data_IF_155444524460
#
_entry.id   IF_155444524460
#
_cell.length_a   1.000
_cell.length_b   1.000
_cell.length_c   1.000
_cell.angle_alpha   90.00
_cell.angle_beta   90.00
_cell.angle_gamma   90.00
#
_symmetry.space_group_name_H-M   'P 1'
#
loop_
_entity.id
_entity.type
_entity.pdbx_description
1 polymer ?
#
# COMPACT_ATOMS: atom_id res chain seq x y z
N UNK A 1 -3.81 6.26 11.77
CA UNK A 1 -2.07 5.89 11.90
C UNK A 1 -1.74 6.89 12.91
N UNK A 2 -1.48 6.56 14.31
CA UNK A 2 -0.78 7.86 15.37
C UNK A 2 0.06 6.76 15.68
N UNK A 3 0.84 7.71 17.19
CA UNK A 3 1.60 6.68 17.79
C UNK A 3 1.39 6.04 18.97
N UNK A 4 0.30 5.84 18.65
CA UNK A 4 -0.82 4.82 19.66
C UNK A 4 -0.30 3.23 18.71
N UNK A 5 -0.08 3.56 17.79
CA UNK A 5 0.16 2.57 16.64
C UNK A 5 1.19 1.84 16.83
N UNK A 6 2.71 2.70 17.06
CA UNK A 6 3.91 2.11 17.39
C UNK A 6 3.75 0.81 17.17
N UNK A 7 3.63 0.30 18.62
CA UNK A 7 3.69 -1.23 18.91
C UNK A 7 3.36 -2.49 18.22
N UNK A 8 2.00 -1.91 16.99
CA UNK A 8 1.37 -2.82 16.29
C UNK A 8 2.38 -2.89 14.75
N UNK A 9 2.70 -1.53 14.45
CA UNK A 9 3.35 -1.04 13.49
C UNK A 9 4.95 -1.75 13.59
N UNK A 10 5.51 -1.70 14.92
CA UNK A 10 6.92 -2.20 14.76
C UNK A 10 6.79 -3.84 14.55
N UNK A 11 5.89 -4.70 14.53
CA UNK A 11 5.85 -6.11 14.46
C UNK A 11 5.55 -6.31 12.77
N UNK A 12 5.46 -5.21 11.69
CA UNK A 12 5.41 -5.21 10.69
C UNK A 12 7.03 -5.39 9.29
N UNK A 13 6.80 -6.35 8.57
CA UNK A 13 8.36 -5.94 7.52
C UNK A 13 8.21 -5.05 6.62
N UNK A 14 8.41 -3.89 6.84
CA UNK A 14 8.10 -2.65 6.48
C UNK A 14 8.96 -2.58 5.12
N UNK A 15 9.95 -2.72 5.54
CA UNK A 15 11.75 -2.71 4.22
C UNK A 15 11.92 -1.18 4.78
N UNK A 16 13.03 -0.97 3.72
CA UNK A 16 13.93 0.27 3.74
C UNK A 16 14.50 0.44 4.73
N UNK A 17 14.68 1.97 5.08
CA UNK A 17 15.51 2.16 6.52
C UNK A 17 14.33 3.69 7.18
N UNK A 18 13.33 3.69 6.77
CA UNK A 18 12.14 4.14 7.53
C UNK A 18 12.37 4.38 9.14
N UNK A 19 12.18 2.39 9.61
CA UNK A 19 11.71 2.30 11.07
C UNK A 19 10.34 2.75 11.04
N UNK A 20 9.91 1.98 12.71
CA UNK A 20 8.50 2.00 12.95
C UNK A 20 7.82 3.44 12.72
N UNK A 21 9.01 3.72 13.61
CA UNK A 21 8.18 5.49 13.90
C UNK A 21 8.18 6.40 12.51
N UNK A 22 9.66 6.49 11.64
CA UNK A 22 9.80 7.09 10.97
C UNK A 22 8.07 6.82 9.90
N UNK A 23 7.66 5.34 9.83
CA UNK A 23 7.08 4.94 9.06
C UNK A 23 5.62 5.77 8.92
N UNK A 24 5.41 5.85 10.21
CA UNK A 24 4.16 6.77 11.43
C UNK A 24 4.17 8.14 10.58
N UNK A 25 5.26 8.87 10.43
CA UNK A 25 5.73 10.00 10.30
C UNK A 25 5.52 10.24 9.01
N UNK A 26 5.79 9.42 8.23
CA UNK A 26 5.73 9.57 6.88
C UNK A 26 4.71 9.28 6.50
N UNK A 27 3.53 8.39 7.05
CA UNK A 27 2.01 8.15 6.68
C UNK A 27 1.31 9.62 7.11
N UNK A 28 1.91 10.15 8.23
CA UNK A 28 0.99 11.29 8.42
C UNK A 28 1.77 12.84 8.03
N UNK A 29 2.11 12.42 6.85
CA UNK A 29 2.71 13.69 6.14
C UNK A 29 1.75 13.12 4.58
N UNK A 30 1.68 12.52 4.73
CA UNK A 30 0.39 12.10 3.25
C UNK A 30 -0.52 12.65 3.27
N UNK A 31 -0.50 12.20 4.77
CA UNK A 31 -2.26 12.82 5.39
C UNK A 31 -2.51 13.90 5.60
N UNK A 32 -1.81 14.98 5.51
CA UNK A 32 -1.64 16.38 5.39
C UNK A 32 -1.44 17.35 4.20
N UNK A 33 -0.38 16.46 3.15
CA UNK A 33 0.46 16.67 2.37
C UNK A 33 -1.13 16.80 0.88
N UNK A 34 -1.65 15.43 1.10
CA UNK A 34 -2.55 14.92 -0.12
C UNK A 34 -3.76 14.40 0.68
N UNK A 35 -4.26 14.14 1.82
CA UNK A 35 -5.47 14.27 2.31
C UNK A 35 -5.29 12.18 2.42
N UNK A 36 -4.61 11.73 1.98
CA UNK A 36 -4.25 9.77 1.83
C UNK A 36 -3.09 9.44 2.60
N UNK A 37 -2.90 8.25 3.10
CA UNK A 37 -2.17 8.18 3.76
C UNK A 37 -2.12 5.91 4.10
N UNK A 38 -1.15 5.80 4.71
CA UNK A 38 -1.88 4.50 5.26
C UNK A 38 -2.88 4.06 6.68
N UNK A 39 -3.47 3.28 6.59
CA UNK A 39 -4.56 3.28 7.83
C UNK A 39 -3.96 1.80 8.17
N UNK A 40 -4.29 1.40 9.33
CA UNK A 40 -4.60 0.82 10.62
C UNK A 40 -5.52 -0.35 9.81
N UNK A 41 -4.92 -1.40 9.65
CA UNK A 41 -6.42 -2.47 9.39
C UNK A 41 -6.27 -3.73 10.42
N UNK A 42 -7.65 -3.74 11.21
CA UNK A 42 -8.07 -4.80 12.31
C UNK A 42 -9.03 -5.68 11.51
N UNK A 43 -9.19 -6.59 12.34
CA UNK A 43 -10.19 -7.87 12.18
C UNK A 43 -11.32 -6.82 12.46
N UNK A 44 -12.74 -7.38 12.51
CA UNK A 44 -13.60 -6.75 13.50
C UNK A 44 -13.89 -7.82 14.98
N UNK A 45 -12.78 -8.08 15.56
CA UNK A 45 -13.09 -8.24 16.71
C UNK A 45 -11.57 -7.51 17.28
N UNK A 46 -11.20 -6.01 16.72
CA UNK A 46 -9.57 -5.57 16.97
C UNK A 46 -8.74 -6.01 16.54
N UNK A 47 -8.14 -7.16 16.21
CA UNK A 47 -6.75 -7.87 15.61
C UNK A 47 -6.45 -6.80 15.42
N UNK A 48 -5.28 -6.53 15.29
CA UNK A 48 -4.36 -5.91 14.27
C UNK A 48 -3.79 -6.89 13.73
N UNK A 49 -3.99 -6.57 11.99
CA UNK A 49 -3.89 -7.38 10.77
C UNK A 49 -2.24 -6.84 10.59
N UNK A 50 -2.57 -4.93 9.76
CA UNK A 50 -1.48 -4.46 8.89
C UNK A 50 -1.83 -3.08 8.56
N UNK A 51 -1.38 -2.79 7.87
CA UNK A 51 -1.45 -1.46 7.16
C UNK A 51 -2.09 -1.36 5.86
N UNK A 52 -2.90 -0.54 5.14
CA UNK A 52 -2.79 -0.11 3.82
C UNK A 52 -3.40 0.68 3.40
N UNK A 53 -3.29 1.38 2.51
CA UNK A 53 -3.51 2.88 1.82
C UNK A 53 -2.85 3.46 1.13
N UNK A 54 -2.84 4.61 0.87
CA UNK A 54 -2.35 5.35 -0.42
C UNK A 54 -1.35 6.59 -0.51
N UNK A 55 -0.42 6.28 -0.99
CA UNK A 55 1.06 7.07 -0.74
C UNK A 55 1.33 7.61 -1.92
N UNK A 56 1.75 8.83 -2.47
CA UNK A 56 2.63 9.76 -3.01
C UNK A 56 3.82 8.55 -3.55
N UNK A 57 4.63 8.17 -4.82
CA UNK A 57 5.26 7.37 -5.19
C UNK A 57 6.22 8.10 -6.14
N UNK A 58 7.25 8.40 -6.61
CA UNK A 58 8.23 8.86 -7.76
C UNK A 58 8.40 7.82 -8.30
N UNK A 59 8.39 7.66 -9.59
CA UNK A 59 8.73 6.34 -10.58
C UNK A 59 9.19 6.84 -11.87
N UNK A 60 10.40 6.75 -12.30
CA UNK A 60 10.93 7.19 -13.17
C UNK A 60 10.63 8.66 -13.39
N UNK A 61 11.14 9.69 -12.21
CA UNK A 61 10.22 11.11 -12.76
C UNK A 61 8.72 11.82 -12.49
N UNK A 62 8.07 10.56 -12.64
CA UNK A 62 7.01 11.11 -12.22
C UNK A 62 5.85 10.51 -11.00
N UNK A 63 5.33 11.20 -10.28
CA UNK A 63 4.47 11.16 -9.15
C UNK A 63 2.85 10.50 -9.18
N UNK A 64 3.08 9.13 -8.51
CA UNK A 64 2.23 8.36 -8.64
C UNK A 64 1.58 8.02 -7.44
N UNK A 65 0.06 7.86 -7.73
CA UNK A 65 -0.36 7.11 -6.52
C UNK A 65 -0.29 6.13 -6.31
N UNK A 66 -0.31 5.35 -5.13
CA UNK A 66 0.55 3.86 -4.64
C UNK A 66 -0.67 3.26 -3.82
N UNK A 67 -1.28 2.12 -4.25
CA UNK A 67 -2.05 1.46 -2.74
C UNK A 67 -0.90 0.47 -2.28
N UNK A 68 -0.63 0.57 -1.06
CA UNK A 68 0.52 -0.60 -0.11
C UNK A 68 -0.74 -1.24 0.30
N UNK A 69 0.15 -2.59 1.05
CA UNK A 69 -0.62 -3.34 2.17
C UNK A 69 0.60 -3.99 2.57
N UNK A 70 0.49 -3.89 3.97
CA UNK A 70 1.70 -4.72 4.63
C UNK A 70 0.73 -5.87 5.84
N UNK A 71 0.28 -6.87 5.83
CA UNK A 71 -0.23 -8.14 6.47
C UNK A 71 0.94 -8.92 7.50
N UNK A 72 0.67 -8.68 8.82
CA UNK A 72 1.53 -9.42 9.94
C UNK A 72 1.96 -10.33 9.93
N UNK A 73 2.82 -11.54 9.37
CA UNK A 73 3.27 -12.99 9.56
C UNK A 73 2.58 -13.63 9.91
N UNK A 74 1.84 -13.38 11.03
CA UNK A 74 0.78 -14.86 11.87
C UNK A 74 -0.36 -14.62 10.58
N UNK A 75 -0.65 -13.41 10.27
CA UNK A 75 -1.96 -13.81 9.48
C UNK A 75 -1.99 -13.59 8.01
N UNK A 76 -0.53 -13.66 7.68
CA UNK A 76 -0.91 -13.91 6.11
C UNK A 76 -1.19 -15.03 5.18
N UNK A 77 -2.09 -15.13 3.88
CA UNK A 77 -2.79 -15.76 3.33
C UNK A 77 -4.13 -16.49 3.91
N UNK A 78 -4.66 -15.78 4.33
CA UNK A 78 -6.30 -15.70 4.90
C UNK A 78 -6.68 -14.71 3.99
N UNK A 79 -6.59 -13.88 2.86
CA UNK A 79 -7.48 -12.88 2.26
C UNK A 79 -7.17 -11.44 2.62
N UNK A 80 -6.99 -11.05 3.93
CA UNK A 80 -6.79 -9.99 4.46
C UNK A 80 -6.17 -8.52 3.72
N UNK A 81 -5.01 -9.06 2.84
CA UNK A 81 -4.45 -7.82 2.08
C UNK A 81 -5.22 -7.77 1.04
N UNK A 82 -5.86 -8.91 0.15
CA UNK A 82 -6.39 -8.35 -1.28
C UNK A 82 -8.56 -7.29 -0.83
N UNK A 83 -8.60 -7.59 0.42
CA UNK A 83 -10.09 -7.33 0.89
C UNK A 83 -9.81 -6.07 1.20
N UNK A 84 -8.40 -5.87 1.97
CA UNK A 84 -7.99 -4.24 2.39
C UNK A 84 -7.84 -3.61 1.21
N UNK A 85 -6.94 -3.93 0.39
CA UNK A 85 -6.44 -3.22 -1.08
C UNK A 85 -7.74 -3.16 -1.70
N UNK A 86 -7.94 -3.99 -2.09
CA UNK A 86 -9.91 -3.64 -3.35
C UNK A 86 -10.83 -2.83 -2.60
N UNK A 87 -10.63 -2.17 -1.09
CA UNK A 87 -11.54 -1.17 -0.36
C UNK A 87 -10.77 0.14 -0.61
N UNK A 88 -9.36 -0.24 -0.52
CA UNK A 88 -8.44 1.08 -1.20
C UNK A 88 -8.56 1.36 -2.65
N UNK A 89 -8.62 0.66 -3.56
CA UNK A 89 -8.90 0.89 -4.74
C UNK A 89 -10.17 1.72 -4.72
N UNK A 90 -11.59 1.08 -4.62
CA UNK A 90 -12.79 1.43 -4.77
C UNK A 90 -12.65 3.00 -3.59
N UNK A 91 -12.02 3.49 -2.72
CA UNK A 91 -11.67 4.80 -1.77
C UNK A 91 -11.28 5.48 -2.96
N UNK A 92 -9.88 4.89 -3.49
CA UNK A 92 -8.77 6.36 -4.40
C UNK A 92 -10.08 6.41 -5.95
N UNK A 93 -10.50 5.57 -6.73
CA UNK A 93 -11.84 5.70 -7.41
C UNK A 93 -12.70 7.02 -6.99
N UNK A 94 -13.27 7.02 -5.78
CA UNK A 94 -14.04 7.72 -5.42
C UNK A 94 -13.67 8.98 -4.99
N UNK A 95 -12.26 9.30 -5.18
CA UNK A 95 -11.92 10.52 -4.67
C UNK A 95 -10.99 11.20 -6.09
N UNK A 96 -11.25 10.51 -6.94
CA UNK A 96 -10.85 10.81 -8.25
C UNK A 96 -9.30 10.91 -8.73
N UNK A 97 -8.98 9.27 -8.26
CA UNK A 97 -7.41 8.72 -8.60
C UNK A 97 -7.80 8.41 -9.92
N UNK A 98 -6.81 8.53 -10.74
CA UNK A 98 -7.23 8.35 -12.12
C UNK A 98 -6.23 6.95 -12.43
N UNK A 99 -5.38 6.62 -12.08
CA UNK A 99 -4.01 5.82 -12.14
C UNK A 99 -3.75 5.43 -11.05
N UNK A 100 -3.64 4.01 -10.90
CA UNK A 100 -3.28 3.50 -9.43
C UNK A 100 -2.62 2.57 -10.04
N UNK A 101 -1.07 2.54 -9.09
CA UNK A 101 -0.43 1.80 -9.16
C UNK A 101 0.28 1.31 -7.97
N UNK A 102 1.13 -0.06 -8.18
CA UNK A 102 1.56 -0.77 -6.77
C UNK A 102 2.88 -0.82 -7.26
N UNK A 103 4.16 -1.06 -6.28
CA UNK A 103 5.57 -1.16 -6.79
C UNK A 103 5.90 -2.48 -6.17
N UNK A 104 6.26 -3.80 -6.63
CA UNK A 104 6.18 -5.01 -6.00
C UNK A 104 7.58 -5.32 -6.42
N UNK A 105 8.67 -5.96 -5.24
CA UNK A 105 9.85 -7.24 -5.97
C UNK A 105 9.59 -7.91 -6.72
N UNK A 106 10.15 -8.12 -7.48
CA UNK A 106 9.94 -9.58 -8.45
C UNK A 106 9.88 -11.06 -7.56
N UNK A 107 10.40 -10.87 -6.40
CA UNK A 107 10.53 -12.04 -5.61
C UNK A 107 9.61 -12.29 -4.92
N UNK A 108 8.73 -10.97 -4.41
CA UNK A 108 7.19 -10.90 -3.72
C UNK A 108 6.67 -11.44 -4.45
N UNK A 109 6.33 -12.83 -4.74
CA UNK A 109 5.18 -13.37 -5.53
C UNK A 109 3.55 -12.95 -4.88
N UNK A 110 3.26 -13.09 -3.27
CA UNK A 110 2.59 -12.61 -2.68
C UNK A 110 1.54 -11.56 -2.64
N UNK A 111 2.43 -10.88 -3.14
CA UNK A 111 1.86 -9.19 -3.02
C UNK A 111 1.90 -9.35 -4.63
N UNK A 112 2.52 -9.70 -5.64
CA UNK A 112 1.98 -10.04 -7.29
C UNK A 112 0.52 -10.75 -7.41
N UNK A 113 0.33 -11.36 -6.83
CA UNK A 113 -0.80 -12.41 -6.53
C UNK A 113 -2.11 -11.19 -5.99
N UNK A 114 -2.07 -10.41 -4.79
CA UNK A 114 -2.73 -9.73 -3.99
C UNK A 114 -2.82 -8.38 -5.75
N UNK A 115 -2.03 -8.02 -6.27
CA UNK A 115 -2.51 -6.82 -6.92
C UNK A 115 -2.90 -7.24 -8.26
N UNK A 116 -3.11 -9.22 -8.75
CA UNK A 116 -3.82 -9.34 -9.66
C UNK A 116 -5.36 -9.52 -9.24
N UNK A 117 -5.58 -9.90 -7.93
CA UNK A 117 -6.95 -9.99 -7.30
C UNK A 117 -7.49 -8.75 -7.21
N UNK A 118 -6.50 -7.80 -7.19
CA UNK A 118 -7.40 -6.36 -6.82
C UNK A 118 -7.64 -5.55 -9.03
N UNK A 119 -7.16 -6.29 -10.00
CA UNK A 119 -6.99 -5.44 -10.96
C UNK A 119 -6.16 -4.88 -11.39
N UNK A 120 -5.10 -5.16 -10.97
CA UNK A 120 -3.46 -4.40 -11.39
C UNK A 120 -3.05 -5.32 -12.61
N UNK A 121 -2.71 -4.79 -13.20
CA UNK A 121 -1.99 -5.52 -14.68
C UNK A 121 -0.22 -4.92 -14.24
N UNK A 122 0.69 -5.80 -14.64
CA UNK A 122 2.01 -5.81 -14.58
C UNK A 122 2.31 -4.79 -16.14
N UNK A 123 2.71 -3.43 -15.76
CA UNK A 123 2.78 -1.90 -16.90
C UNK A 123 4.44 -2.22 -16.77
N UNK A 124 5.24 -2.53 -16.20
CA UNK A 124 6.83 -1.66 -16.61
C UNK A 124 7.36 -2.55 -15.98
N UNK A 125 9.06 -2.41 -15.42
CA UNK A 125 10.06 -2.77 -14.40
C UNK A 125 10.58 -1.97 -14.58
N UNK A 126 11.31 -1.19 -13.23
CA UNK A 126 11.83 -0.01 -12.86
C UNK A 126 13.12 -0.68 -12.01
N UNK A 127 13.70 0.72 -11.83
CA UNK A 127 14.52 0.45 -10.63
C UNK A 127 14.00 1.79 -9.48
N UNK A 128 13.32 1.40 -8.65
CA UNK A 128 13.13 2.29 -7.03
C UNK A 128 13.55 1.05 -6.04
N UNK A 129 13.50 2.05 -4.95
CA UNK A 129 13.61 1.68 -3.61
C UNK A 129 15.18 0.79 -3.73
N UNK A 130 16.41 1.37 -4.42
CA UNK A 130 17.23 0.62 -4.21
C UNK A 130 17.58 -0.89 -4.80
N UNK A 131 16.76 -0.83 -6.34
CA UNK A 131 17.02 -2.33 -6.71
C UNK A 131 15.62 -2.42 -7.66
N UNK A 132 15.61 -3.60 -8.82
CA UNK A 132 14.86 -3.94 -9.36
C UNK A 132 12.82 -3.70 -8.63
N UNK A 133 12.38 -3.31 -9.69
CA UNK A 133 10.91 -3.12 -8.76
C UNK A 133 9.62 -3.64 -10.07
N UNK A 134 9.02 -4.08 -9.88
CA UNK A 134 7.44 -4.27 -10.86
C UNK A 134 6.76 -3.03 -10.36
N UNK A 135 6.36 -2.47 -12.06
CA UNK A 135 5.01 -2.02 -11.47
C UNK A 135 3.97 -2.38 -11.79
N UNK A 136 3.05 -2.32 -11.15
CA UNK A 136 1.69 -2.97 -11.40
C UNK A 136 0.41 -1.77 -11.68
N UNK A 137 -0.54 -1.85 -11.87
CA UNK A 137 -1.59 -0.36 -12.04
C UNK A 137 -2.88 -0.89 -12.68
N UNK A 138 -3.20 0.21 -12.83
CA UNK A 138 -4.88 0.48 -13.65
C UNK A 138 -5.25 1.38 -13.68
N UNK A 139 -6.06 1.62 -14.75
CA UNK A 139 -6.89 3.12 -14.99
C UNK A 139 -8.29 2.81 -13.93
N UNK A 140 -8.64 4.02 -13.22
CA UNK A 140 -9.56 3.39 -12.07
C UNK A 140 -10.62 3.81 -13.48
N UNK A 141 -10.64 4.82 -14.16
CA UNK A 141 -11.78 5.83 -14.60
C UNK A 141 -12.46 6.38 -13.54
N UNK A 142 -13.55 7.55 -14.51
CA UNK A 142 -14.14 8.63 -13.60
C UNK A 142 -14.78 8.02 -12.65
N UNK A 143 -15.07 8.25 -11.58
CA UNK A 143 -16.05 8.10 -10.01
C UNK A 143 -17.58 8.16 -11.01
N UNK A 144 -18.33 6.70 -10.41
CA UNK A 144 -19.62 7.08 -10.54
C UNK A 144 -20.59 8.06 -10.09
#
# INVERSE_FOLDING_TARGET
MTEADLPDIATLDLGGSRGPEGWIEWTRRNYAEHGFGLWVVETHAGEFVGDCGLTMQEVEGEWLVEVGWHVRSSLRRQGYAAEAAGAVREAARDIGVEHLIAIIRPDNVASQGVAAKIGLVLEREVVAHGGPALVFGADLGPSA
#
